data_IF_158925346856
#
_entry.id   IF_158925346856
#
_cell.length_a   1.000
_cell.length_b   1.000
_cell.length_c   1.000
_cell.angle_alpha   90.00
_cell.angle_beta   90.00
_cell.angle_gamma   90.00
#
_symmetry.space_group_name_H-M   'P 1'
#
loop_
_entity.id
_entity.type
_entity.pdbx_description
1 polymer ?
#
# COMPACT_ATOMS: atom_id res chain seq x y z
N UNK A 1 49.55 22.59 42.87
CA UNK A 1 49.06 22.88 41.77
C UNK A 1 48.75 21.25 40.94
N UNK A 2 47.56 21.37 40.96
CA UNK A 2 46.79 19.97 40.08
C UNK A 2 46.87 20.40 38.52
N UNK A 3 47.34 19.57 37.91
CA UNK A 3 46.91 19.74 36.19
C UNK A 3 45.96 19.41 35.56
N UNK A 4 44.96 20.55 35.34
CA UNK A 4 44.05 20.10 34.74
C UNK A 4 43.95 19.83 33.20
N UNK A 5 44.65 19.58 32.68
CA UNK A 5 45.21 19.53 31.10
C UNK A 5 44.55 18.02 30.30
N UNK A 6 43.70 16.82 30.85
CA UNK A 6 43.88 15.83 30.57
C UNK A 6 42.28 15.51 30.28
N UNK A 7 41.37 16.47 30.61
CA UNK A 7 39.97 15.94 30.24
C UNK A 7 39.34 16.72 28.81
N UNK A 8 39.91 18.01 28.28
CA UNK A 8 39.21 18.61 27.39
C UNK A 8 39.57 17.55 25.79
N UNK A 9 40.71 16.64 25.48
CA UNK A 9 40.82 16.02 24.14
C UNK A 9 39.59 14.65 24.55
N UNK A 10 39.31 14.05 25.91
CA UNK A 10 38.63 12.92 25.47
C UNK A 10 37.12 13.62 25.35
N UNK A 11 36.69 14.71 25.94
CA UNK A 11 35.69 15.50 25.84
C UNK A 11 35.19 15.89 24.16
N UNK A 12 36.26 16.39 23.66
CA UNK A 12 36.39 16.50 21.87
C UNK A 12 35.72 15.23 21.06
N UNK A 13 36.50 13.98 21.48
CA UNK A 13 36.43 12.67 20.28
C UNK A 13 35.01 12.28 21.18
N UNK A 14 34.24 12.53 22.22
CA UNK A 14 33.36 12.00 22.82
C UNK A 14 32.15 12.62 21.94
N UNK A 15 32.03 13.95 21.84
CA UNK A 15 31.14 15.22 20.80
C UNK A 15 31.13 14.18 19.59
N UNK A 16 32.13 14.12 18.97
CA UNK A 16 32.61 13.95 17.78
C UNK A 16 32.14 13.12 17.29
N UNK A 17 32.14 11.83 18.35
CA UNK A 17 31.45 10.56 17.93
C UNK A 17 30.02 10.68 17.87
N UNK A 18 29.32 11.51 18.82
CA UNK A 18 27.91 11.65 18.94
C UNK A 18 27.30 12.30 17.68
N UNK A 19 28.16 13.53 16.93
CA UNK A 19 27.73 13.85 15.82
C UNK A 19 27.84 13.16 14.60
N UNK A 20 28.71 11.95 14.75
CA UNK A 20 28.84 11.40 13.35
C UNK A 20 27.47 10.34 13.67
N UNK A 21 27.19 9.61 15.04
CA UNK A 21 25.90 8.80 15.19
C UNK A 21 24.58 9.10 14.47
N UNK A 22 24.48 10.73 14.63
CA UNK A 22 23.17 11.33 14.21
C UNK A 22 23.30 11.54 12.63
N UNK A 23 24.13 11.13 12.17
CA UNK A 23 24.37 11.51 10.15
C UNK A 23 23.72 10.34 9.73
N UNK A 24 23.64 9.32 10.26
CA UNK A 24 23.46 7.69 9.71
C UNK A 24 21.79 7.81 10.22
N UNK A 25 20.82 9.00 10.27
CA UNK A 25 19.58 8.91 9.93
C UNK A 25 18.77 8.76 8.49
N UNK A 26 19.43 8.02 8.04
CA UNK A 26 19.08 7.83 6.29
C UNK A 26 17.74 7.80 5.93
N UNK A 27 17.53 9.24 5.11
CA UNK A 27 16.19 8.86 4.58
C UNK A 27 16.10 7.79 4.11
N UNK A 28 14.41 7.16 4.53
CA UNK A 28 14.04 6.36 3.96
C UNK A 28 13.54 6.36 2.56
N UNK A 29 14.07 5.43 1.84
CA UNK A 29 14.06 5.71 0.10
C UNK A 29 12.46 5.32 0.18
N UNK A 30 11.86 6.07 -0.62
CA UNK A 30 10.08 5.80 -0.69
C UNK A 30 10.28 5.36 -2.28
N UNK A 31 9.36 4.61 -1.94
CA UNK A 31 8.72 3.48 -3.33
C UNK A 31 8.37 4.56 -4.19
N UNK A 32 8.91 3.76 -5.35
CA UNK A 32 9.15 4.69 -6.74
C UNK A 32 8.58 3.92 -8.26
N UNK A 33 7.69 4.26 -8.96
CA UNK A 33 7.29 3.59 -10.20
C UNK A 33 8.41 3.01 -11.19
N UNK A 34 8.45 2.00 -11.53
CA UNK A 34 9.68 1.36 -12.17
C UNK A 34 8.52 0.73 -13.73
N UNK A 35 7.82 0.38 -13.70
CA UNK A 35 7.06 0.00 -15.10
C UNK A 35 5.92 0.36 -14.90
N UNK A 36 4.36 0.87 -15.71
CA UNK A 36 3.32 0.52 -16.04
C UNK A 36 3.23 -0.42 -16.91
N UNK A 37 2.23 -1.22 -15.91
CA UNK A 37 1.19 -2.62 -17.03
C UNK A 37 0.17 -1.95 -17.80
N UNK A 38 -0.49 -1.41 -16.49
CA UNK A 38 -1.84 -0.89 -17.63
C UNK A 38 -1.98 0.67 -17.43
N UNK A 39 -2.31 1.68 -18.22
CA UNK A 39 -3.08 2.90 -17.92
C UNK A 39 -4.08 3.20 -18.79
N UNK A 40 -5.27 3.74 -18.02
CA UNK A 40 -6.56 4.03 -18.89
C UNK A 40 -7.21 5.83 -17.76
N UNK A 41 -8.20 5.93 -18.45
CA UNK A 41 -8.76 6.39 -17.80
C UNK A 41 -9.63 6.21 -16.35
N UNK A 42 -10.00 4.77 -16.57
CA UNK A 42 -10.32 4.29 -15.13
C UNK A 42 -9.77 3.45 -14.41
N UNK A 43 -8.29 3.22 -14.86
CA UNK A 43 -7.85 2.24 -13.93
C UNK A 43 -6.16 2.27 -14.66
N UNK A 44 -5.49 2.37 -13.63
CA UNK A 44 -3.46 2.33 -13.55
C UNK A 44 -3.20 1.33 -12.91
N UNK A 45 -2.10 0.35 -13.57
CA UNK A 45 -1.74 -0.39 -12.49
C UNK A 45 -0.35 -0.42 -13.21
N UNK A 46 0.50 -0.63 -11.95
CA UNK A 46 2.35 0.11 -12.10
C UNK A 46 2.84 -0.83 -11.25
N UNK A 47 4.05 -1.29 -11.58
CA UNK A 47 5.16 -1.89 -10.58
C UNK A 47 5.86 -0.71 -9.84
N UNK A 48 5.84 -1.15 -8.62
CA UNK A 48 6.87 -0.02 -7.65
C UNK A 48 7.47 -0.88 -6.66
N UNK A 49 8.94 -0.50 -7.10
CA UNK A 49 10.38 -1.01 -5.99
C UNK A 49 10.12 -0.15 -5.11
N UNK A 50 10.19 -0.86 -4.03
CA UNK A 50 10.17 -0.85 -2.51
C UNK A 50 11.47 -1.10 -1.79
N UNK A 51 12.14 0.06 -1.82
CA UNK A 51 13.83 0.06 -1.40
C UNK A 51 14.04 -0.87 0.24
N UNK A 52 13.02 -0.73 1.04
CA UNK A 52 12.76 -1.12 1.77
C UNK A 52 12.11 -2.28 2.88
N UNK A 53 11.41 -2.76 1.40
CA UNK A 53 11.21 -3.80 1.36
C UNK A 53 11.36 -5.22 1.48
N UNK A 54 10.97 -5.98 2.51
CA UNK A 54 11.67 -7.62 2.71
C UNK A 54 11.65 -8.44 1.34
N UNK A 55 12.66 -8.82 0.74
CA UNK A 55 11.99 -9.61 -0.78
C UNK A 55 10.62 -10.53 -1.08
N UNK A 56 9.59 -10.06 -2.27
CA UNK A 56 8.75 -10.77 -2.29
C UNK A 56 8.90 -12.01 -2.61
N UNK A 57 7.86 -12.72 -3.14
CA UNK A 57 7.79 -13.87 -3.66
C UNK A 57 7.49 -13.77 -5.22
N UNK A 58 7.81 -12.62 -5.97
CA UNK A 58 7.37 -12.49 -7.00
C UNK A 58 8.69 -12.67 -8.23
N UNK A 59 8.02 -13.35 -10.10
CA UNK A 59 6.71 -13.48 -10.15
C UNK A 59 5.92 -14.18 -9.49
N UNK A 60 4.60 -14.18 -9.43
CA UNK A 60 3.54 -15.33 -9.38
C UNK A 60 2.41 -15.48 -10.11
N UNK A 61 2.15 -16.46 -10.29
CA UNK A 61 1.08 -16.63 -11.21
C UNK A 61 -0.08 -17.19 -10.87
N UNK A 62 -1.37 -16.45 -10.82
CA UNK A 62 -2.90 -16.19 -10.64
C UNK A 62 -3.72 -16.24 -11.80
N UNK A 63 -5.14 -17.15 -11.67
CA UNK A 63 -6.02 -16.29 -12.62
C UNK A 63 -6.98 -15.53 -12.30
N UNK A 64 -7.53 -15.09 -13.28
CA UNK A 64 -8.43 -13.65 -12.70
C UNK A 64 -9.49 -13.85 -11.44
N UNK A 65 -10.36 -15.33 -11.56
CA UNK A 65 -11.16 -15.65 -10.98
C UNK A 65 -10.64 -15.90 -8.91
N UNK A 66 -9.17 -16.70 -8.91
CA UNK A 66 -8.35 -17.10 -7.95
C UNK A 66 -8.24 -15.75 -7.19
N UNK A 67 -7.56 -14.36 -7.90
CA UNK A 67 -7.37 -12.89 -7.44
C UNK A 67 -8.76 -12.45 -6.62
N UNK A 68 -9.73 -12.52 -7.68
CA UNK A 68 -11.18 -11.61 -7.47
C UNK A 68 -11.70 -12.48 -6.49
N UNK A 69 -11.67 -13.73 -6.11
CA UNK A 69 -12.02 -14.69 -4.85
C UNK A 69 -11.33 -13.97 -3.90
N UNK A 70 -9.66 -14.01 -3.66
CA UNK A 70 -9.32 -13.47 -2.52
C UNK A 70 -9.08 -11.88 -2.09
N UNK A 71 -9.66 -10.74 -3.02
CA UNK A 71 -10.09 -9.79 -3.05
C UNK A 71 -11.22 -9.36 -2.77
N UNK A 72 -12.38 -10.35 -3.08
CA UNK A 72 -13.63 -10.41 -2.36
C UNK A 72 -14.06 -10.22 -0.53
N UNK A 73 -12.46 -11.28 -0.30
CA UNK A 73 -12.76 -11.74 1.18
C UNK A 73 -12.40 -10.43 1.72
N UNK A 74 -11.58 -9.18 1.27
CA UNK A 74 -11.53 -8.35 1.78
C UNK A 74 -12.71 -7.30 2.47
N UNK A 75 -12.56 -6.64 3.48
CA UNK A 75 -13.02 -5.53 3.48
C UNK A 75 -12.28 -4.75 5.01
N UNK A 76 -12.60 -3.13 5.06
CA UNK A 76 -12.00 -2.31 5.26
C UNK A 76 -12.91 -1.37 6.59
N UNK A 77 -12.60 -0.73 7.28
CA UNK A 77 -12.72 0.10 8.49
C UNK A 77 -12.02 1.78 8.24
N UNK A 78 -12.33 2.94 8.09
CA UNK A 78 -11.25 3.61 8.17
C UNK A 78 -11.24 3.81 9.88
N UNK A 79 -9.97 4.08 10.42
CA UNK A 79 -9.57 4.16 11.31
C UNK A 79 -9.84 5.60 12.17
N UNK A 80 -11.26 5.74 12.75
CA UNK A 80 -11.27 6.88 13.60
C UNK A 80 -10.43 7.78 14.64
N UNK A 81 -10.17 9.11 14.43
CA UNK A 81 -9.01 9.27 15.51
C UNK A 81 -10.12 9.64 16.68
N UNK A 82 -9.60 9.47 17.95
CA UNK A 82 -9.86 10.29 18.92
C UNK A 82 -9.83 11.81 18.95
N UNK A 83 -11.13 12.42 19.30
CA UNK A 83 -12.12 11.93 20.32
C UNK A 83 -13.16 11.15 19.91
N UNK A 84 -13.45 11.28 18.97
CA UNK A 84 -14.79 11.00 18.07
C UNK A 84 -15.17 9.26 17.93
N UNK A 85 -14.00 8.64 18.40
CA UNK A 85 -14.36 7.00 18.68
C UNK A 85 -14.90 6.69 20.22
N UNK A 86 -15.05 7.53 21.08
CA UNK A 86 -16.18 7.53 22.04
C UNK A 86 -17.57 7.67 22.29
N UNK A 87 -17.74 8.52 20.87
CA UNK A 87 -19.16 8.63 21.03
C UNK A 87 -19.70 8.33 19.04
N UNK A 88 -19.19 7.87 18.48
CA UNK A 88 -19.67 7.38 17.21
C UNK A 88 -19.76 5.77 17.41
N UNK A 89 -21.36 5.24 16.73
CA UNK A 89 -21.01 4.09 16.95
C UNK A 89 -20.21 3.40 15.69
N UNK A 90 -19.97 2.29 15.60
CA UNK A 90 -18.75 1.45 14.64
C UNK A 90 -19.67 1.33 13.52
N UNK A 91 -18.95 2.42 12.05
CA UNK A 91 -19.57 2.00 10.59
C UNK A 91 -19.09 0.56 10.40
N UNK A 92 -20.17 -0.09 9.59
CA UNK A 92 -19.86 -0.98 9.11
C UNK A 92 -18.65 -1.61 8.30
N UNK A 93 -18.13 -2.53 8.43
CA UNK A 93 -17.11 -2.37 7.06
C UNK A 93 -17.59 -2.33 5.87
N UNK A 94 -16.61 -2.28 5.27
CA UNK A 94 -17.12 -1.85 3.65
C UNK A 94 -15.96 -2.59 2.82
N UNK A 95 -16.54 -3.16 1.70
CA UNK A 95 -16.15 -3.47 0.56
C UNK A 95 -14.80 -3.21 0.42
N UNK A 96 -13.31 -3.92 -0.17
CA UNK A 96 -11.84 -3.18 -0.42
C UNK A 96 -12.42 -2.31 -1.85
N UNK A 97 -13.09 -3.15 -2.67
CA UNK A 97 -13.10 -2.61 -3.96
C UNK A 97 -15.20 -3.29 -4.46
N UNK A 98 -15.69 -2.52 -5.31
CA UNK A 98 -16.96 -2.42 -5.74
C UNK A 98 -16.73 -3.58 -7.36
N UNK A 99 -18.08 -3.85 -7.01
CA UNK A 99 -18.01 -5.36 -8.21
C UNK A 99 -17.41 -4.97 -9.45
N UNK A 100 -17.91 -3.98 -10.21
CA UNK A 100 -17.33 -2.81 -11.39
C UNK A 100 -15.66 -2.45 -10.98
N UNK A 101 -15.19 -2.66 -9.69
CA UNK A 101 -13.74 -2.03 -9.89
C UNK A 101 -13.35 -2.98 -9.95
N UNK A 102 -13.58 -4.02 -9.26
CA UNK A 102 -12.75 -5.17 -9.06
C UNK A 102 -12.63 -6.02 -10.58
N UNK A 103 -13.78 -5.94 -11.56
CA UNK A 103 -13.82 -6.64 -12.86
C UNK A 103 -12.84 -5.74 -13.76
N UNK A 104 -13.02 -4.49 -13.24
CA UNK A 104 -12.14 -3.36 -14.13
C UNK A 104 -10.26 -3.31 -14.08
N UNK A 105 -10.24 -3.87 -12.43
CA UNK A 105 -8.89 -3.93 -12.20
C UNK A 105 -7.85 -5.43 -12.43
N UNK A 106 -8.07 -6.59 -11.45
CA UNK A 106 -8.29 -7.72 -11.54
C UNK A 106 -7.40 -7.90 -12.56
N UNK A 107 -7.58 -8.09 -13.77
CA UNK A 107 -7.16 -8.81 -14.90
C UNK A 107 -5.44 -8.18 -15.29
N UNK A 108 -5.36 -6.78 -15.07
CA UNK A 108 -4.11 -5.91 -14.54
C UNK A 108 -3.34 -6.18 -13.26
N UNK A 109 -4.06 -6.48 -12.45
CA UNK A 109 -3.32 -7.06 -11.30
C UNK A 109 -2.69 -8.18 -11.72
N UNK A 110 -3.04 -9.46 -11.99
CA UNK A 110 -2.78 -10.52 -12.25
C UNK A 110 -1.55 -10.71 -13.21
N UNK A 111 -1.66 -9.53 -14.12
CA UNK A 111 -0.55 -9.68 -15.39
C UNK A 111 0.99 -9.08 -14.27
N UNK A 112 0.24 -7.77 -13.87
CA UNK A 112 1.04 -7.28 -12.80
C UNK A 112 2.21 -7.80 -11.45
N UNK A 113 1.11 -9.05 -10.55
CA UNK A 113 2.45 -10.11 -10.72
C UNK A 113 3.00 -10.91 -11.15
N UNK A 114 2.37 -11.09 -11.97
CA UNK A 114 3.67 -12.34 -13.10
C UNK A 114 4.50 -11.11 -13.38
N UNK A 115 4.40 -10.30 -13.57
CA UNK A 115 5.79 -9.55 -14.16
C UNK A 115 6.47 -9.20 -13.08
N UNK A 116 6.06 -8.82 -11.91
CA UNK A 116 7.14 -7.89 -10.86
C UNK A 116 8.39 -8.59 -10.35
N UNK A 117 9.08 -8.12 -10.42
CA UNK A 117 10.64 -8.89 -9.40
C UNK A 117 10.53 -8.70 -8.19
N UNK A 118 11.15 -9.69 -7.58
CA UNK A 118 10.91 -9.48 -6.05
C UNK A 118 11.32 -8.56 -5.04
N UNK A 119 11.79 -7.30 -5.23
CA UNK A 119 11.64 -5.66 -4.94
C UNK A 119 10.37 -5.06 -5.55
N UNK A 120 9.84 -5.47 -5.85
CA UNK A 120 8.37 -4.93 -6.72
C UNK A 120 7.10 -5.03 -6.10
N UNK A 121 6.06 -4.00 -5.90
CA UNK A 121 4.78 -4.22 -5.36
C UNK A 121 4.04 -3.86 -6.33
N UNK A 122 3.44 -4.56 -6.77
CA UNK A 122 1.89 -3.71 -7.89
C UNK A 122 1.08 -2.55 -7.22
N UNK A 123 1.45 -1.60 -7.55
CA UNK A 123 0.40 -0.38 -7.12
C UNK A 123 -0.80 -0.18 -8.36
N UNK A 124 -2.50 -0.20 -7.78
CA UNK A 124 -3.12 -0.15 -8.16
C UNK A 124 -3.92 1.24 -8.09
N UNK A 125 -4.51 2.25 -9.00
CA UNK A 125 -6.05 2.89 -9.14
C UNK A 125 -6.90 2.82 -9.88
N UNK A 126 -7.97 2.49 -9.36
CA UNK A 126 -9.18 3.05 -10.16
C UNK A 126 -10.10 4.17 -9.53
N UNK A 127 -9.89 4.93 -10.78
CA UNK A 127 -10.47 6.13 -10.85
C UNK A 127 -12.01 5.85 -11.51
N UNK A 128 -12.40 7.28 -10.83
CA UNK A 128 -14.27 7.48 -11.31
C UNK A 128 -14.39 8.82 -11.36
N UNK A 129 -15.30 9.83 -12.09
CA UNK A 129 -15.32 10.83 -11.92
C UNK A 129 -15.81 11.39 -10.70
N UNK A 130 -14.80 12.44 -10.39
CA UNK A 130 -14.72 12.87 -8.72
C UNK A 130 -16.53 13.49 -8.57
N UNK A 131 -16.43 13.99 -7.49
CA UNK A 131 -17.42 15.00 -6.90
C UNK A 131 -18.17 16.56 -8.15
N UNK A 132 -16.47 17.21 -8.50
CA UNK A 132 -16.50 17.65 -9.49
C UNK A 132 -16.10 16.84 -10.86
N UNK A 133 -16.49 16.75 -11.80
CA UNK A 133 -15.41 15.76 -12.60
C UNK A 133 -14.61 16.57 -13.57
N UNK A 134 -14.87 18.34 -13.95
CA UNK A 134 -14.02 18.90 -13.98
C UNK A 134 -12.98 19.14 -13.38
N UNK A 135 -12.97 18.84 -12.49
CA UNK A 135 -11.76 19.35 -11.45
C UNK A 135 -10.94 18.19 -10.63
N UNK A 136 -11.53 16.96 -10.40
CA UNK A 136 -11.64 16.37 -9.41
C UNK A 136 -11.65 15.20 -9.75
N UNK A 137 -10.87 14.08 -9.35
CA UNK A 137 -11.26 12.20 -9.84
C UNK A 137 -11.35 11.84 -8.14
N UNK A 138 -12.50 10.70 -8.42
CA UNK A 138 -12.85 10.15 -7.63
C UNK A 138 -11.74 8.62 -7.72
N UNK A 139 -10.95 8.86 -6.46
CA UNK A 139 -9.72 7.66 -6.80
C UNK A 139 -9.79 6.48 -5.20
N UNK A 140 -9.77 5.35 -5.84
CA UNK A 140 -9.42 4.41 -5.25
C UNK A 140 -8.30 4.08 -5.15
N UNK A 141 -7.39 3.59 -4.17
CA UNK A 141 -5.77 3.41 -4.77
C UNK A 141 -5.16 2.25 -3.47
N UNK A 142 -4.01 1.62 -3.92
CA UNK A 142 -3.38 0.85 -3.17
C UNK A 142 -2.08 -0.04 -3.56
N UNK A 143 -1.61 -1.50 -2.77
CA UNK A 143 -1.18 -1.93 -3.88
C UNK A 143 -1.03 -3.93 -2.92
N UNK A 144 -0.50 -4.38 -3.53
CA UNK A 144 -0.47 -6.08 -3.42
C UNK A 144 0.77 -6.30 -4.02
N UNK A 145 1.09 -7.39 -2.84
CA UNK A 145 2.23 -8.26 -2.92
C UNK A 145 2.20 -9.57 -2.56
N UNK A 146 2.72 -10.37 -2.93
CA UNK A 146 2.95 -11.70 -2.70
C UNK A 146 4.27 -12.11 -1.91
N UNK A 147 4.03 -12.67 -0.35
CA UNK A 147 5.07 -13.36 -0.34
C UNK A 147 4.89 -14.66 0.24
N UNK A 148 4.99 -15.73 0.03
CA UNK A 148 4.44 -17.12 0.16
C UNK A 148 4.27 -17.34 1.46
N UNK A 149 3.20 -17.60 1.90
CA UNK A 149 2.28 -18.38 1.44
C UNK A 149 0.87 -17.57 1.58
N UNK A 150 1.67 -15.85 1.78
CA UNK A 150 0.82 -14.81 2.42
C UNK A 150 0.94 -13.82 0.93
N UNK A 151 -0.48 -13.12 0.60
CA UNK A 151 -0.96 -12.24 0.32
C UNK A 151 -1.03 -11.14 0.95
N UNK A 152 -0.37 -10.06 0.69
CA UNK A 152 -0.49 -8.91 1.20
C UNK A 152 -1.25 -7.71 0.20
N UNK A 153 -2.17 -6.72 1.17
CA UNK A 153 -2.96 -5.70 0.37
C UNK A 153 -2.72 -4.40 1.29
N UNK A 154 -2.57 -3.41 1.09
CA UNK A 154 -3.17 -2.42 1.59
C UNK A 154 -3.01 -1.48 0.53
N UNK A 155 -4.60 -0.41 1.39
CA UNK A 155 -5.53 0.53 1.10
C UNK A 155 -4.87 1.94 1.71
N UNK A 156 -4.65 2.42 0.25
CA UNK A 156 -3.85 4.00 0.78
C UNK A 156 -4.60 5.11 0.42
N UNK A 157 -6.03 4.97 -0.01
CA UNK A 157 -7.21 6.03 -0.84
C UNK A 157 -8.46 4.92 -0.97
N UNK A 158 -9.39 5.18 -0.84
CA UNK A 158 -10.54 4.72 -0.69
C UNK A 158 -11.36 6.11 -0.89
N UNK A 159 -12.05 6.27 -2.08
CA UNK A 159 -13.26 7.49 -3.20
C UNK A 159 -12.57 8.12 -2.64
N UNK A 160 -11.54 8.83 -2.38
CA UNK A 160 -10.58 9.74 -2.55
C UNK A 160 -10.57 10.71 -3.49
N UNK A 161 -11.06 12.12 -3.37
CA UNK A 161 -11.07 13.22 -4.38
C UNK A 161 -9.78 13.82 -4.66
N UNK A 162 -8.58 13.35 -5.92
CA UNK A 162 -7.69 13.90 -6.30
C UNK A 162 -7.95 15.04 -7.26
N UNK A 163 -7.12 15.85 -6.96
CA UNK A 163 -7.23 17.18 -7.94
C UNK A 163 -6.73 16.65 -9.53
N UNK A 164 -7.79 17.19 -10.35
CA UNK A 164 -7.31 16.85 -11.83
C UNK A 164 -5.91 17.91 -12.44
N UNK A 165 -4.95 17.23 -12.29
CA UNK A 165 -3.61 18.35 -12.77
C UNK A 165 -4.04 18.80 -14.03
N UNK A 166 -4.44 20.12 -14.57
CA UNK A 166 -4.29 20.56 -16.14
C UNK A 166 -3.12 20.53 -15.87
N UNK A 167 -2.34 20.16 -17.12
CA UNK A 167 -1.05 20.09 -17.26
C UNK A 167 -0.21 21.47 -16.92
N UNK A 168 -0.68 22.15 -16.64
CA UNK A 168 0.17 23.47 -16.44
C UNK A 168 0.92 23.59 -14.90
N UNK A 169 2.23 23.24 -15.68
CA UNK A 169 3.81 23.21 -14.99
C UNK A 169 3.94 24.40 -14.78
N UNK A 170 3.09 25.93 -14.36
CA UNK A 170 3.23 26.96 -14.33
C UNK A 170 2.00 27.74 -13.12
N UNK A 171 0.99 26.48 -12.84
CA UNK A 171 0.05 27.56 -12.04
C UNK A 171 0.63 26.99 -10.42
N UNK A 172 1.89 27.68 -10.13
CA UNK A 172 2.41 28.12 -8.95
C UNK A 172 1.02 28.79 -7.79
N UNK A 173 0.23 29.04 -8.53
CA UNK A 173 -0.81 29.78 -7.34
C UNK A 173 -1.87 28.72 -6.40
N UNK A 174 -2.08 27.77 -6.98
CA UNK A 174 -2.74 26.53 -5.65
C UNK A 174 -2.24 25.26 -6.00
N UNK A 175 -0.88 24.63 -5.80
CA UNK A 175 -0.19 23.89 -5.88
C UNK A 175 -1.81 22.82 -5.22
N UNK A 176 -2.18 22.10 -6.35
CA UNK A 176 -3.16 20.89 -5.97
C UNK A 176 -2.24 19.29 -5.50
N UNK A 177 -2.30 19.49 -3.90
CA UNK A 177 -1.46 18.69 -3.20
C UNK A 177 -2.58 17.32 -3.16
N UNK A 178 -1.93 16.04 -3.71
CA UNK A 178 -2.78 15.20 -3.39
C UNK A 178 -3.38 14.83 -1.35
N UNK A 179 -4.36 14.09 -1.70
CA UNK A 179 -4.92 13.65 -0.08
C UNK A 179 -3.97 13.30 0.88
N UNK A 180 -3.60 13.51 1.75
CA UNK A 180 -2.74 12.45 2.90
C UNK A 180 -3.25 11.17 2.73
N UNK A 181 -2.55 10.03 2.37
CA UNK A 181 -2.96 8.16 2.44
C UNK A 181 -3.76 8.39 4.07
N UNK A 182 -4.81 7.62 4.22
CA UNK A 182 -5.52 7.30 5.50
C UNK A 182 -5.08 6.11 5.74
N UNK A 183 -5.39 5.99 7.29
CA UNK A 183 -4.89 4.86 8.00
C UNK A 183 -6.53 3.50 7.86
N UNK A 184 -6.79 2.61 6.96
CA UNK A 184 -7.61 1.78 6.86
C UNK A 184 -7.45 0.34 7.66
N UNK A 185 -8.27 -0.21 8.76
CA UNK A 185 -8.26 -1.32 9.04
C UNK A 185 -8.90 -2.48 7.95
N UNK A 186 -8.05 -3.19 7.52
CA UNK A 186 -8.32 -4.29 6.44
C UNK A 186 -8.89 -5.78 7.62
N UNK A 187 -9.60 -6.43 7.20
CA UNK A 187 -10.30 -7.12 7.72
C UNK A 187 -10.87 -8.61 6.59
N UNK A 188 -10.38 -9.68 6.68
CA UNK A 188 -10.71 -10.75 5.59
C UNK A 188 -11.82 -11.75 6.46
N UNK A 189 -12.52 -12.89 5.43
CA UNK A 189 -13.17 -13.52 5.49
C UNK A 189 -13.54 -14.43 4.52
N UNK A 190 -13.86 -15.84 5.08
CA UNK A 190 -13.08 -16.39 6.62
C UNK A 190 -12.10 -15.46 7.00
N UNK A 191 -12.15 -15.32 8.57
CA UNK A 191 -10.84 -15.10 9.32
C UNK A 191 -9.83 -15.60 9.45
N UNK A 192 -10.00 -17.41 9.56
CA UNK A 192 -8.88 -18.25 9.58
C UNK A 192 -7.63 -17.99 9.01
N UNK A 193 -7.72 -17.32 7.40
CA UNK A 193 -6.65 -17.10 6.60
C UNK A 193 -6.02 -16.11 6.71
N UNK A 194 -6.72 -14.90 7.64
CA UNK A 194 -6.24 -13.78 7.84
C UNK A 194 -5.07 -13.76 9.50
N UNK A 195 -3.61 -13.36 8.61
CA UNK A 195 -2.70 -13.98 10.10
C UNK A 195 -1.64 -13.16 9.85
N UNK A 196 -0.32 -12.96 10.90
CA UNK A 196 0.41 -12.11 10.71
C UNK A 196 1.44 -12.63 9.82
N UNK A 197 2.17 -12.22 9.26
CA UNK A 197 3.06 -12.46 8.26
C UNK A 197 4.23 -12.57 9.36
N UNK A 198 5.05 -13.45 10.01
CA UNK A 198 5.94 -13.26 11.30
C UNK A 198 7.35 -12.79 10.40
N UNK A 199 7.21 -12.65 8.89
CA UNK A 199 8.77 -11.85 8.51
C UNK A 199 8.22 -10.33 8.61
N UNK A 200 7.29 -9.53 8.01
CA UNK A 200 6.62 -8.11 8.20
C UNK A 200 5.91 -7.91 9.12
N UNK A 201 5.69 -8.47 9.99
CA UNK A 201 4.82 -8.47 11.04
C UNK A 201 3.50 -7.52 10.90
N UNK A 202 2.88 -7.55 9.43
CA UNK A 202 1.65 -7.22 9.04
C UNK A 202 0.61 -8.18 8.83
N UNK A 203 -0.98 -8.14 9.01
CA UNK A 203 -1.45 -8.94 8.35
C UNK A 203 -1.50 -8.85 6.83
N UNK A 204 -2.01 -10.29 7.00
CA UNK A 204 -1.47 -10.94 5.31
C UNK A 204 -2.48 -12.19 5.14
N UNK A 205 -3.24 -12.55 3.76
CA UNK A 205 -4.02 -13.66 3.61
C UNK A 205 -2.91 -15.08 3.65
N UNK A 206 -3.41 -16.19 4.15
CA UNK A 206 -2.83 -17.04 3.48
C UNK A 206 -3.67 -17.71 2.14
N UNK A 207 -2.99 -17.16 1.34
CA UNK A 207 -4.20 -17.11 0.17
C UNK A 207 -4.22 -18.63 -0.57
N UNK A 208 -3.14 -19.34 -0.44
CA UNK A 208 -2.96 -20.09 -1.19
C UNK A 208 -4.27 -21.49 -0.45
N UNK A 209 -4.46 -21.51 0.59
CA UNK A 209 -5.14 -22.44 1.85
C UNK A 209 -6.62 -21.85 1.40
N UNK A 210 -6.47 -20.51 1.68
CA UNK A 210 -8.17 -19.97 1.29
C UNK A 210 -8.55 -20.41 -0.24
N UNK A 211 -8.00 -20.45 -1.17
CA UNK A 211 -8.10 -20.74 -2.89
C UNK A 211 -8.68 -22.76 -2.56
N UNK A 212 -7.48 -22.80 -2.07
CA UNK A 212 -8.17 -24.85 -2.09
C UNK A 212 -9.29 -24.95 -1.41
N UNK A 213 -9.92 -23.65 -0.21
CA UNK A 213 -11.42 -24.47 0.03
C UNK A 213 -12.82 -23.65 -0.51
N UNK A 214 -12.04 -22.07 -0.94
CA UNK A 214 -13.06 -20.93 -2.19
C UNK A 214 -13.24 -22.01 -3.72
N UNK A 215 -12.46 -22.69 -4.00
CA UNK A 215 -12.57 -22.77 -5.34
C UNK A 215 -12.54 -24.82 -5.49
N UNK A 216 -13.48 -25.07 -5.38
CA UNK A 216 -13.41 -26.55 -5.62
C UNK A 216 -12.58 -27.14 -6.59
N UNK A 217 -11.42 -27.87 -6.28
CA UNK A 217 -11.34 -28.72 -8.14
C UNK A 217 -12.09 -29.30 -8.94
N UNK A 218 -12.98 -28.97 -8.91
CA UNK A 218 -14.13 -29.74 -10.46
C UNK A 218 -14.26 -28.46 -11.33
N UNK A 219 -13.13 -27.30 -11.50
CA UNK A 219 -13.25 -26.32 -12.50
C UNK A 219 -11.57 -26.22 -13.07
N UNK A 220 -11.04 -26.93 -12.49
CA UNK A 220 -9.23 -27.35 -13.41
C UNK A 220 -9.40 -28.93 -14.34
#
# INVERSE_FOLDING_TARGET
>A
MCSRRGLLPVYAVLVSLWFFAAASTGCARLPYTTSVVHEDRRVIVSLQRDPDAVPYTHPVQLNADELSAVLAGFSFREKQRLPLRWFAEEVPPKKLLRSDEMEAVVPFLVEGLAKAAPDERVYFQVLAPGMNPAAERDTTAGWIAVREPFLHVVLEHYHAQFPIRKSEQWDLRYPATPPEPKTYLLYFEPGRFWETDPTTKRQAVQFREFLKTAIPASRQ
#
